data_IF_286469754779
#
_entry.id   IF_286469754779
#
_cell.length_a   1.000
_cell.length_b   1.000
_cell.length_c   1.000
_cell.angle_alpha   90.00
_cell.angle_beta   90.00
_cell.angle_gamma   90.00
#
_symmetry.space_group_name_H-M   'P 1'
#
loop_
_entity.id
_entity.type
_entity.pdbx_description
1 polymer ?
#
# COMPACT_ATOMS: atom_id res chain seq x y z
N UNK A 1 -15.94 -21.82 18.48
CA UNK A 1 -15.89 -21.20 17.20
C UNK A 1 -16.07 -19.43 17.28
N UNK A 2 -14.66 -18.89 16.26
CA UNK A 2 -14.54 -17.38 16.22
C UNK A 2 -15.61 -17.07 15.52
N UNK A 3 -16.18 -15.30 15.98
CA UNK A 3 -17.11 -15.40 15.97
C UNK A 3 -16.61 -14.67 14.42
N UNK A 4 -17.86 -14.27 13.68
CA UNK A 4 -18.15 -14.14 12.32
C UNK A 4 -18.61 -13.07 12.12
N UNK A 5 -18.22 -11.90 11.53
CA UNK A 5 -18.89 -10.55 11.51
C UNK A 5 -19.70 -10.72 10.00
N UNK A 6 -21.06 -10.63 9.53
CA UNK A 6 -21.83 -10.50 8.05
C UNK A 6 -22.51 -9.23 8.19
N UNK A 7 -21.93 -8.77 6.74
CA UNK A 7 -22.75 -7.58 6.07
C UNK A 7 -23.49 -7.98 5.53
N UNK A 8 -24.92 -7.90 5.36
CA UNK A 8 -25.75 -8.30 4.70
C UNK A 8 -26.32 -7.11 3.62
N UNK A 9 -26.69 -7.05 2.55
CA UNK A 9 -26.86 -6.31 1.91
C UNK A 9 -27.95 -6.50 0.47
N UNK A 10 -29.20 -6.17 0.45
CA UNK A 10 -30.58 -6.21 0.03
C UNK A 10 -30.57 -5.01 -1.08
N UNK A 11 -31.14 -5.60 -2.14
CA UNK A 11 -31.10 -4.66 -3.08
C UNK A 11 -31.95 -5.13 -3.91
N UNK A 12 -33.32 -4.27 -3.84
CA UNK A 12 -34.33 -4.49 -4.82
C UNK A 12 -34.17 -4.16 -6.36
N UNK A 13 -34.24 -5.87 -7.03
CA UNK A 13 -34.28 -5.29 -8.66
C UNK A 13 -35.55 -5.26 -9.91
N UNK A 14 -35.22 -4.94 -10.74
CA UNK A 14 -36.81 -5.39 -11.64
C UNK A 14 -37.44 -6.48 -11.52
N UNK A 15 -38.62 -6.34 -11.78
CA UNK A 15 -39.99 -7.75 -11.23
C UNK A 15 -39.62 -8.46 -10.04
N UNK A 16 -39.64 -7.27 -8.71
CA UNK A 16 -39.88 -7.70 -7.46
C UNK A 16 -38.90 -8.36 -6.71
N UNK A 17 -37.86 -8.63 -7.46
CA UNK A 17 -36.66 -9.98 -7.04
C UNK A 17 -35.93 -8.61 -5.66
N UNK A 18 -35.33 -9.36 -5.24
CA UNK A 18 -34.47 -9.00 -4.26
C UNK A 18 -33.02 -9.67 -4.19
N UNK A 19 -31.95 -9.37 -4.49
CA UNK A 19 -30.21 -9.06 -4.59
C UNK A 19 -30.15 -9.09 -3.10
N UNK A 20 -29.10 -10.51 -3.29
CA UNK A 20 -28.71 -10.23 -1.89
C UNK A 20 -27.30 -10.64 -1.45
N UNK A 21 -26.61 -9.82 -1.45
CA UNK A 21 -24.51 -9.97 -1.00
C UNK A 21 -23.97 -10.17 0.56
N UNK A 22 -24.03 -10.87 0.67
CA UNK A 22 -22.83 -11.12 1.72
C UNK A 22 -21.59 -11.26 1.86
N UNK A 23 -21.32 -9.70 2.72
CA UNK A 23 -19.70 -9.75 2.71
C UNK A 23 -19.58 -10.41 4.27
N UNK A 24 -18.87 -11.18 4.52
CA UNK A 24 -18.28 -12.25 5.35
C UNK A 24 -16.91 -11.87 5.64
N UNK A 25 -17.08 -11.11 7.41
CA UNK A 25 -15.55 -10.73 7.80
C UNK A 25 -15.43 -11.05 9.13
N UNK A 26 -14.35 -11.90 9.31
CA UNK A 26 -13.48 -12.33 10.64
C UNK A 26 -12.83 -11.49 10.83
N UNK A 27 -12.75 -10.79 11.85
CA UNK A 27 -11.44 -10.64 12.77
C UNK A 27 -10.60 -10.63 12.16
N UNK A 28 -9.80 -9.82 11.31
CA UNK A 28 -8.68 -10.18 10.91
C UNK A 28 -7.81 -9.81 11.58
N UNK A 29 -6.71 -11.06 11.83
CA UNK A 29 -5.46 -11.23 12.78
C UNK A 29 -4.33 -9.97 12.20
N UNK A 30 -3.91 -9.22 12.73
CA UNK A 30 -2.93 -8.15 12.88
C UNK A 30 -1.73 -8.94 12.25
N UNK A 31 -1.02 -8.56 10.94
CA UNK A 31 -0.06 -9.01 10.50
C UNK A 31 1.46 -7.85 11.24
N UNK A 32 2.50 -8.94 11.93
CA UNK A 32 4.08 -7.88 11.64
C UNK A 32 4.40 -7.50 10.74
N UNK A 33 4.97 -6.21 10.59
CA UNK A 33 5.45 -5.45 9.30
C UNK A 33 6.49 -6.13 8.54
N UNK A 34 7.20 -7.37 9.23
CA UNK A 34 8.17 -7.81 8.87
C UNK A 34 7.46 -9.35 7.95
N UNK A 35 6.46 -9.07 7.97
CA UNK A 35 5.67 -10.38 7.21
C UNK A 35 4.58 -9.68 6.06
N UNK A 36 5.10 -8.40 5.89
CA UNK A 36 3.63 -8.18 4.71
C UNK A 36 4.28 -8.27 3.45
N UNK A 37 6.15 -8.78 3.26
CA UNK A 37 6.32 -9.04 2.23
C UNK A 37 6.75 -8.12 1.01
N UNK A 38 7.34 -6.94 2.01
CA UNK A 38 7.83 -5.77 1.22
C UNK A 38 9.45 -6.17 1.02
N UNK A 39 9.78 -5.83 -0.43
CA UNK A 39 11.43 -6.02 -0.04
C UNK A 39 12.52 -5.97 0.78
N UNK A 40 13.30 -6.16 0.89
CA UNK A 40 13.99 -5.77 1.84
C UNK A 40 14.45 -4.13 1.85
N UNK A 41 14.68 -3.52 0.78
CA UNK A 41 14.63 -2.34 0.24
C UNK A 41 13.49 -1.64 1.00
N UNK A 42 12.21 -1.63 0.29
CA UNK A 42 11.33 -0.92 1.23
C UNK A 42 10.90 -1.40 2.35
N UNK A 43 11.28 -2.66 3.28
CA UNK A 43 10.86 -2.38 4.78
C UNK A 43 12.08 -1.45 5.25
N UNK A 44 12.85 -1.68 4.61
CA UNK A 44 13.85 -0.47 5.52
C UNK A 44 13.89 0.40 5.27
N UNK A 45 13.57 1.34 4.59
CA UNK A 45 12.82 2.63 3.88
C UNK A 45 11.59 2.41 4.89
N UNK A 46 10.66 1.68 4.81
CA UNK A 46 9.53 1.85 5.69
C UNK A 46 9.90 1.89 7.01
N UNK A 47 10.41 1.18 7.56
CA UNK A 47 11.03 1.27 9.19
C UNK A 47 11.83 2.37 9.08
N UNK A 48 12.79 2.82 8.24
CA UNK A 48 13.58 4.32 8.88
C UNK A 48 12.34 5.83 8.97
N UNK A 49 11.47 5.28 7.82
CA UNK A 49 10.30 6.78 7.73
C UNK A 49 9.43 6.87 8.92
N UNK A 50 9.16 5.68 10.06
CA UNK A 50 8.19 5.14 10.59
C UNK A 50 8.99 5.71 12.32
N UNK A 51 10.22 6.18 11.85
CA UNK A 51 10.95 6.78 13.29
C UNK A 51 11.03 7.94 13.39
N UNK A 52 10.65 8.60 12.37
CA UNK A 52 10.06 10.08 12.10
C UNK A 52 9.65 10.66 12.86
N UNK A 53 9.58 11.44 14.02
CA UNK A 53 8.99 12.09 14.74
C UNK A 53 7.60 13.04 14.73
N UNK A 54 7.77 13.35 13.28
CA UNK A 54 6.34 14.14 12.93
C UNK A 54 6.45 13.81 10.80
N UNK A 55 5.00 14.00 10.81
CA UNK A 55 5.72 13.66 9.29
C UNK A 55 4.39 13.14 8.59
N UNK A 56 3.51 13.45 7.52
CA UNK A 56 2.43 12.51 6.75
C UNK A 56 3.07 11.14 6.17
N UNK A 57 2.66 9.98 6.46
CA UNK A 57 3.18 8.26 5.48
C UNK A 57 1.68 8.34 4.96
N UNK A 58 1.22 8.30 3.52
CA UNK A 58 0.46 7.70 2.89
C UNK A 58 0.47 6.34 2.24
N UNK A 59 -0.56 5.78 2.97
CA UNK A 59 -0.34 4.38 1.86
C UNK A 59 -1.37 4.66 0.62
N UNK A 60 -1.02 4.19 -0.74
CA UNK A 60 -1.96 4.41 -1.79
C UNK A 60 -1.96 3.13 -2.27
N UNK A 61 -3.28 2.72 -3.15
CA UNK A 61 -3.61 1.59 -4.30
C UNK A 61 -4.67 1.56 -4.15
N UNK A 62 -5.57 0.75 -4.80
CA UNK A 62 -6.99 0.33 -5.34
C UNK A 62 -7.49 -0.47 -4.32
N UNK A 63 -8.91 -0.76 -3.96
CA UNK A 63 -9.88 -1.40 -3.52
C UNK A 63 -8.74 -2.96 -3.55
N UNK A 64 -9.04 -3.10 -1.75
CA UNK A 64 -8.42 -4.73 -2.02
C UNK A 64 -6.80 -4.93 -2.04
N UNK A 65 -6.22 -4.08 -2.21
CA UNK A 65 -4.52 -3.86 -2.24
C UNK A 65 -3.80 -4.22 -0.62
N UNK A 66 -5.07 -4.11 0.29
CA UNK A 66 -4.31 -4.35 1.66
C UNK A 66 -3.90 -3.03 2.40
N UNK A 67 -4.14 -2.21 1.84
CA UNK A 67 -3.64 -1.08 2.44
C UNK A 67 -3.73 -0.97 4.17
N UNK A 68 -5.44 -1.24 4.96
CA UNK A 68 -5.56 -1.14 5.93
C UNK A 68 -4.57 -2.37 6.74
N UNK A 69 -4.12 -3.61 5.84
CA UNK A 69 -3.58 -4.23 6.74
C UNK A 69 -1.69 -3.44 7.17
N UNK A 70 -1.58 -2.81 6.09
CA UNK A 70 -0.63 -2.15 5.98
C UNK A 70 -0.13 -1.21 7.07
N UNK A 71 -1.39 -0.16 6.59
CA UNK A 71 -1.37 0.78 7.98
C UNK A 71 -1.48 0.06 9.65
N UNK A 72 -2.55 -1.18 10.05
CA UNK A 72 -1.81 -1.35 10.98
C UNK A 72 -1.07 -2.19 11.32
N UNK A 73 -0.17 -3.30 10.56
CA UNK A 73 0.73 -3.47 10.91
C UNK A 73 2.48 -1.95 11.00
N UNK A 74 1.81 -1.40 10.69
CA UNK A 74 2.87 0.38 10.67
C UNK A 74 2.69 0.54 12.31
N UNK A 75 1.33 0.65 12.77
CA UNK A 75 1.13 1.07 13.11
C UNK A 75 1.23 -0.01 15.15
N UNK A 76 1.67 -1.60 14.63
CA UNK A 76 1.63 -2.31 15.51
C UNK A 76 3.65 -1.86 15.88
N UNK A 77 4.27 -1.43 14.68
CA UNK A 77 5.64 -1.44 15.13
C UNK A 77 5.78 -0.13 15.69
N UNK A 78 4.89 0.66 15.95
CA UNK A 78 4.92 2.21 16.32
C UNK A 78 4.44 1.89 17.87
N UNK A 79 4.06 1.05 18.08
CA UNK A 79 3.14 0.54 19.53
C UNK A 79 3.78 0.24 20.59
N UNK A 80 4.52 1.49 21.54
CA UNK A 80 5.05 1.45 22.77
C UNK A 80 4.09 1.87 23.90
N UNK A 81 4.58 1.63 25.18
CA UNK A 81 4.11 1.99 26.54
C UNK A 81 3.92 3.52 26.40
N UNK A 82 5.19 4.00 25.58
CA UNK A 82 5.30 5.29 26.22
C UNK A 82 4.42 6.24 24.93
N UNK A 83 3.78 5.96 23.68
CA UNK A 83 4.17 6.30 22.52
C UNK A 83 1.90 5.88 22.84
N UNK A 84 1.04 7.54 22.11
CA UNK A 84 -0.67 7.55 22.40
C UNK A 84 -0.79 7.49 20.89
N UNK A 85 -1.00 6.50 20.60
CA UNK A 85 -1.73 6.38 18.82
C UNK A 85 -3.23 6.28 18.95
N UNK A 86 -3.85 7.01 17.98
CA UNK A 86 -5.21 7.62 17.98
C UNK A 86 -5.60 7.18 16.41
N UNK A 87 -7.07 5.96 16.46
CA UNK A 87 -6.81 6.04 15.08
C UNK A 87 -8.57 6.25 14.92
N UNK A 88 -8.63 6.80 13.56
CA UNK A 88 -10.26 7.29 12.68
C UNK A 88 -10.58 6.09 11.93
N UNK A 89 -11.47 5.60 12.42
CA UNK A 89 -11.73 4.09 11.21
C UNK A 89 -13.62 4.24 10.48
N UNK A 90 -13.28 3.86 9.42
CA UNK A 90 -15.17 3.72 9.04
C UNK A 90 -15.09 2.22 9.41
N UNK A 91 -14.81 1.51 9.45
CA UNK A 91 -14.60 0.00 10.45
C UNK A 91 -13.46 -0.54 11.17
N UNK A 92 -13.92 -0.95 12.26
CA UNK A 92 -12.76 -1.44 12.67
C UNK A 92 -12.54 -3.07 13.12
N UNK A 93 -11.64 -3.45 11.80
CA UNK A 93 -11.65 -4.71 11.35
C UNK A 93 -10.42 -5.43 11.94
N UNK A 94 -9.65 -4.56 12.58
CA UNK A 94 -8.23 -5.17 12.87
C UNK A 94 -8.06 -4.14 14.40
N UNK A 95 -8.50 -4.93 15.69
CA UNK A 95 -8.64 -4.59 16.98
C UNK A 95 -6.86 -4.86 17.51
N UNK A 96 -6.36 -3.69 17.64
CA UNK A 96 -4.83 -4.05 18.84
C UNK A 96 -4.50 -3.04 19.83
N UNK A 97 -4.17 -3.88 21.19
CA UNK A 97 -4.32 -3.50 22.14
C UNK A 97 -3.64 -2.60 22.05
N UNK A 98 -3.68 -1.52 22.99
CA UNK A 98 -2.29 -0.24 23.06
C UNK A 98 -2.71 1.31 22.11
N UNK A 99 -3.94 1.13 21.19
CA UNK A 99 -4.34 1.52 20.29
C UNK A 99 -5.32 2.37 20.94
N UNK A 100 -6.00 3.26 20.48
CA UNK A 100 -7.48 4.05 20.99
C UNK A 100 -7.83 4.69 19.41
N UNK A 101 -8.93 3.24 19.17
CA UNK A 101 -9.41 3.51 18.27
C UNK A 101 -10.96 3.74 18.52
N UNK A 102 -10.94 4.76 17.50
CA UNK A 102 -12.51 5.13 16.99
C UNK A 102 -13.49 4.97 15.86
N UNK A 103 -14.33 4.53 16.00
CA UNK A 103 -15.02 4.37 14.68
C UNK A 103 -15.97 5.58 14.04
N UNK A 104 -15.46 6.05 13.15
CA UNK A 104 -16.16 6.77 12.55
C UNK A 104 -17.89 6.41 11.87
N UNK A 105 -18.99 7.32 12.48
CA UNK A 105 -19.97 6.77 12.32
C UNK A 105 -21.01 8.06 11.98
N UNK A 106 -20.97 8.46 10.96
CA UNK A 106 -21.42 10.15 10.04
C UNK A 106 -23.32 9.83 10.96
N UNK A 107 -23.95 9.10 11.29
CA UNK A 107 -25.19 9.22 11.41
C UNK A 107 -25.61 9.01 12.93
N UNK A 108 -24.44 9.25 13.68
CA UNK A 108 -24.47 9.64 14.91
C UNK A 108 -23.47 11.45 15.29
N UNK A 109 -23.08 11.95 14.13
CA UNK A 109 -22.32 13.17 13.74
C UNK A 109 -20.59 12.92 14.05
N UNK A 110 -20.34 11.43 14.23
CA UNK A 110 -18.55 11.27 14.29
C UNK A 110 -18.45 10.87 12.88
N UNK A 111 -18.17 12.29 11.90
CA UNK A 111 -17.53 11.97 10.38
C UNK A 111 -15.93 12.12 11.09
N UNK A 112 -15.31 12.25 10.20
CA UNK A 112 -13.52 12.22 9.75
C UNK A 112 -13.13 13.18 10.75
N UNK A 113 -13.38 14.71 9.97
CA UNK A 113 -13.10 16.11 10.39
C UNK A 113 -13.54 15.90 11.71
N UNK A 114 -14.61 15.76 12.48
CA UNK A 114 -14.77 16.09 13.72
C UNK A 114 -14.07 14.51 14.56
N UNK A 115 -13.81 13.91 14.63
CA UNK A 115 -12.99 12.67 14.79
C UNK A 115 -11.92 13.07 14.93
N UNK A 116 -10.42 13.48 13.84
CA UNK A 116 -9.48 14.15 13.89
C UNK A 116 -9.28 15.28 14.53
N UNK A 117 -10.21 16.42 14.36
CA UNK A 117 -9.65 17.26 15.07
C UNK A 117 -9.69 17.15 16.57
N UNK A 118 -10.79 16.13 17.05
CA UNK A 118 -10.57 16.09 18.70
C UNK A 118 -9.26 15.48 18.70
N UNK A 119 -9.04 14.14 18.19
CA UNK A 119 -7.04 14.05 18.68
C UNK A 119 -6.34 15.37 18.72
N UNK A 120 -6.32 16.31 18.24
CA UNK A 120 -5.51 17.27 18.20
C UNK A 120 -5.28 17.71 19.45
N UNK A 121 -6.22 17.88 20.30
CA UNK A 121 -6.75 17.96 21.69
C UNK A 121 -6.10 16.88 22.97
N UNK A 122 -6.20 15.90 22.49
CA UNK A 122 -5.93 14.64 22.30
C UNK A 122 -4.80 14.12 23.07
N UNK A 123 -3.71 14.92 22.67
CA UNK A 123 -1.96 14.62 23.45
C UNK A 123 -1.44 13.35 22.51
N UNK A 124 -2.02 13.47 20.73
CA UNK A 124 -1.42 12.04 20.01
C UNK A 124 0.44 12.35 19.76
N UNK A 125 0.83 11.01 19.89
CA UNK A 125 2.21 11.06 19.35
C UNK A 125 2.08 10.65 17.84
N UNK A 126 1.35 9.40 17.50
CA UNK A 126 0.64 9.18 16.32
C UNK A 126 -0.52 9.11 16.16
N UNK A 127 -1.19 9.80 14.75
CA UNK A 127 -2.35 9.67 14.43
C UNK A 127 -2.87 8.72 12.75
N UNK A 128 -3.86 8.26 13.27
CA UNK A 128 -4.08 7.57 11.66
C UNK A 128 -5.61 7.82 11.22
N UNK A 129 -6.00 7.81 9.79
CA UNK A 129 -6.82 7.58 9.25
C UNK A 129 -6.81 6.86 8.14
N UNK A 130 -8.40 5.93 8.14
CA UNK A 130 -8.57 4.46 7.62
C UNK A 130 -8.56 5.06 6.14
N UNK A 131 -9.17 6.46 5.67
CA UNK A 131 -9.16 6.69 4.82
C UNK A 131 -9.06 8.42 4.73
N UNK A 132 -8.09 9.33 3.65
CA UNK A 132 -8.74 10.42 2.94
C UNK A 132 -9.90 10.40 2.21
N UNK A 133 -10.94 10.77 2.50
CA UNK A 133 -12.09 11.12 1.90
C UNK A 133 -12.60 12.33 0.90
N UNK A 134 -12.10 13.58 1.63
CA UNK A 134 -12.33 14.89 0.78
C UNK A 134 -11.12 15.92 1.73
N UNK A 135 -10.99 17.15 1.11
CA UNK A 135 -10.65 17.90 1.17
C UNK A 135 -10.12 18.71 2.76
N UNK A 136 -11.14 18.67 3.63
CA UNK A 136 -11.56 18.89 4.77
C UNK A 136 -10.38 17.93 5.75
N UNK A 137 -10.51 16.41 5.65
CA UNK A 137 -9.72 15.24 6.23
C UNK A 137 -8.50 15.62 6.13
N UNK A 138 -8.48 15.71 4.42
CA UNK A 138 -6.90 16.06 3.98
C UNK A 138 -5.73 16.99 4.53
N UNK A 139 -6.49 18.08 4.85
CA UNK A 139 -6.26 19.52 5.46
C UNK A 139 -5.67 19.40 6.69
N UNK A 140 -6.73 18.55 7.76
CA UNK A 140 -6.62 17.86 9.00
C UNK A 140 -5.32 17.51 9.30
N UNK A 141 -5.01 16.07 8.66
CA UNK A 141 -4.35 15.06 8.74
C UNK A 141 -2.95 15.94 8.07
N UNK A 142 -2.11 16.52 7.61
CA UNK A 142 -1.68 17.53 7.32
C UNK A 142 -1.03 18.53 7.75
N UNK A 143 -2.47 19.39 8.35
CA UNK A 143 -2.05 20.28 9.33
C UNK A 143 -1.43 19.55 10.77
N UNK A 144 -1.83 18.21 11.27
CA UNK A 144 -1.50 17.44 12.18
C UNK A 144 0.29 17.28 12.04
N UNK A 145 0.20 16.71 10.75
CA UNK A 145 1.76 16.32 10.29
C UNK A 145 2.75 16.99 10.21
N UNK A 146 2.65 18.59 10.08
CA UNK A 146 3.09 20.30 10.13
C UNK A 146 3.70 20.08 11.64
N UNK A 147 2.71 19.74 12.49
CA UNK A 147 3.34 20.20 14.09
C UNK A 147 3.82 19.71 13.99
N UNK A 148 3.33 18.30 15.27
CA UNK A 148 4.66 17.31 16.06
C UNK A 148 3.89 15.85 15.73
N UNK A 149 2.98 15.61 15.00
CA UNK A 149 2.36 14.55 15.05
C UNK A 149 2.76 13.21 13.82
N UNK A 150 3.28 12.18 13.83
CA UNK A 150 3.30 11.29 12.75
C UNK A 150 2.18 10.90 12.26
N UNK A 151 1.72 11.35 11.19
CA UNK A 151 0.22 10.71 10.89
C UNK A 151 0.05 9.60 9.64
N UNK A 152 -0.37 8.55 9.65
CA UNK A 152 -0.78 7.62 8.77
C UNK A 152 -1.76 7.57 8.00
N UNK A 153 -2.16 7.66 7.21
CA UNK A 153 -3.53 7.83 6.09
C UNK A 153 -3.34 6.80 4.60
N UNK A 154 -4.71 6.53 4.74
CA UNK A 154 -4.91 5.51 3.38
C UNK A 154 -5.66 6.61 2.19
N UNK A 155 -4.95 6.15 1.07
CA UNK A 155 -5.58 6.86 0.07
C UNK A 155 -5.76 5.47 -1.32
N UNK A 156 -7.26 5.88 -1.88
CA UNK A 156 -7.41 5.25 -3.08
C UNK A 156 -6.99 5.85 -4.55
N UNK A 157 -5.77 5.37 -4.62
CA UNK A 157 -5.45 5.69 -5.82
C UNK A 157 -4.41 3.91 -6.84
N UNK A 158 -4.17 4.59 -7.96
CA UNK A 158 -3.61 3.45 -8.76
C UNK A 158 -2.15 3.87 -8.95
N UNK A 159 -1.75 5.19 -8.46
CA UNK A 159 -0.24 5.52 -8.55
C UNK A 159 -0.31 6.20 -7.95
N UNK A 160 1.34 6.36 -7.62
CA UNK A 160 2.13 7.36 -6.56
C UNK A 160 1.41 9.16 -7.20
N UNK A 161 1.66 8.90 -8.76
CA UNK A 161 1.71 10.32 -9.26
C UNK A 161 0.17 10.66 -9.02
N UNK A 162 -0.96 9.83 -9.38
CA UNK A 162 -2.17 10.11 -9.26
C UNK A 162 -2.17 10.44 -7.96
N UNK A 163 -1.50 9.74 -6.53
CA UNK A 163 -1.80 10.06 -5.00
C UNK A 163 -1.42 11.35 -5.21
N UNK A 164 -0.42 11.84 -5.53
CA UNK A 164 0.09 13.22 -5.56
C UNK A 164 -0.97 14.40 -6.08
N UNK A 165 -1.58 13.72 -7.65
CA UNK A 165 -2.29 14.68 -8.24
C UNK A 165 -3.88 15.02 -7.11
N UNK A 166 -4.49 13.92 -6.61
CA UNK A 166 -5.91 13.92 -6.20
C UNK A 166 -5.24 14.79 -4.19
N UNK A 167 -3.94 14.92 -3.90
CA UNK A 167 -3.91 15.83 -2.95
C UNK A 167 -4.16 17.21 -3.70
N UNK A 168 -3.25 17.48 -4.66
CA UNK A 168 -3.80 18.82 -5.36
C UNK A 168 -5.18 19.12 -5.34
N UNK A 169 -5.47 18.61 -6.20
CA UNK A 169 -7.01 18.58 -6.69
C UNK A 169 -7.98 18.84 -5.03
N UNK A 170 -7.86 18.44 -4.09
CA UNK A 170 -8.37 18.32 -2.63
C UNK A 170 -7.50 19.57 -2.60
N UNK A 171 -7.20 20.40 -2.98
CA UNK A 171 -6.90 21.74 -2.81
C UNK A 171 -5.38 22.33 -1.60
N UNK A 172 -4.62 20.84 -1.41
CA UNK A 172 -4.04 20.69 -0.82
C UNK A 172 -2.49 22.10 -1.53
N UNK A 173 -1.96 23.25 -1.37
CA UNK A 173 -0.67 23.32 -2.00
C UNK A 173 0.38 22.47 -2.22
N UNK A 174 1.11 22.69 -3.16
CA UNK A 174 2.42 22.16 -3.21
C UNK A 174 3.60 22.58 -2.16
N UNK A 175 3.18 23.63 -1.20
CA UNK A 175 4.51 23.95 0.05
C UNK A 175 3.90 22.99 1.03
N UNK A 176 2.77 22.70 1.34
CA UNK A 176 1.73 22.03 2.15
C UNK A 176 2.12 20.86 2.00
N UNK A 177 2.14 20.27 0.89
CA UNK A 177 2.58 18.85 0.55
C UNK A 177 4.09 18.60 0.64
N UNK A 178 4.94 18.98 0.16
CA UNK A 178 6.36 19.32 0.34
C UNK A 178 6.95 18.87 1.82
N UNK A 179 6.50 20.08 2.70
CA UNK A 179 6.79 20.11 3.85
C UNK A 179 6.11 19.10 5.05
N UNK A 180 4.85 18.58 4.69
CA UNK A 180 3.79 17.61 5.37
C UNK A 180 4.34 16.08 5.15
N UNK A 181 4.87 15.98 3.85
CA UNK A 181 5.04 14.55 3.63
C UNK A 181 6.37 13.94 3.74
N UNK A 182 6.16 12.65 4.58
CA UNK A 182 7.11 11.74 4.23
C UNK A 182 7.27 10.70 3.30
N UNK A 183 6.59 9.99 3.00
CA UNK A 183 6.48 9.31 1.59
C UNK A 183 4.69 8.86 1.52
N UNK A 184 5.07 8.56 0.22
CA UNK A 184 3.75 7.73 -0.60
C UNK A 184 4.56 6.26 -0.47
N UNK A 185 3.66 5.31 0.21
CA UNK A 185 3.96 3.59 -0.04
C UNK A 185 2.94 3.75 -1.20
N UNK A 186 2.56 3.14 -2.42
CA UNK A 186 1.64 2.67 -3.32
C UNK A 186 1.64 0.70 -2.96
N UNK A 187 1.00 0.43 -2.89
CA UNK A 187 0.89 -1.11 -3.07
C UNK A 187 -0.21 -1.79 -3.60
N UNK A 188 0.09 -2.71 -4.32
CA UNK A 188 -1.07 -4.21 -4.68
C UNK A 188 -0.74 -5.09 -4.34
N UNK A 189 -2.01 -6.09 -4.35
CA UNK A 189 -1.44 -7.70 -4.08
C UNK A 189 -1.47 -8.21 -5.19
N UNK A 190 -0.36 -9.35 -5.31
CA UNK A 190 -0.03 -10.36 -6.30
C UNK A 190 -0.81 -11.75 -5.75
N UNK A 191 -1.17 -12.21 -6.49
CA UNK A 191 -1.33 -13.99 -6.08
C UNK A 191 -0.17 -14.70 -6.07
N UNK A 192 0.38 -15.21 -5.13
CA UNK A 192 1.72 -16.19 -4.52
C UNK A 192 1.24 -17.85 -5.55
N UNK A 193 2.31 -18.33 -6.36
CA UNK A 193 2.60 -19.22 -7.02
C UNK A 193 2.05 -20.67 -5.63
N UNK A 194 1.35 -21.71 -5.64
CA UNK A 194 1.10 -22.81 -4.93
C UNK A 194 2.26 -23.40 -4.51
N UNK A 195 2.92 -23.53 -3.45
CA UNK A 195 4.14 -23.94 -3.06
C UNK A 195 3.98 -25.67 -3.31
N UNK A 196 2.64 -26.06 -3.13
CA UNK A 196 2.87 -27.63 -3.33
C UNK A 196 3.13 -27.88 -4.86
N UNK A 197 2.78 -27.05 -6.20
CA UNK A 197 2.39 -27.64 -7.20
C UNK A 197 3.00 -26.83 -7.97
N UNK A 198 3.82 -25.21 -7.49
CA UNK A 198 4.88 -24.73 -8.63
C UNK A 198 5.91 -25.60 -9.36
N UNK A 199 5.78 -25.63 -10.52
CA UNK A 199 7.20 -26.12 -11.42
C UNK A 199 8.15 -25.27 -11.44
N UNK A 200 9.00 -25.82 -11.76
CA UNK A 200 10.99 -25.16 -11.66
C UNK A 200 11.00 -25.14 -13.19
N UNK A 201 11.29 -24.48 -13.91
CA UNK A 201 11.39 -24.24 -15.22
C UNK A 201 12.58 -23.36 -15.78
N UNK A 202 13.18 -23.88 -17.17
CA UNK A 202 14.21 -23.16 -17.61
C UNK A 202 13.62 -22.29 -18.67
N UNK A 203 13.24 -20.81 -18.61
CA UNK A 203 12.71 -19.75 -19.79
C UNK A 203 13.45 -19.51 -20.74
N UNK A 204 12.63 -19.34 -21.70
CA UNK A 204 13.34 -19.14 -23.27
C UNK A 204 14.11 -18.19 -22.83
N UNK A 205 14.90 -17.80 -24.06
CA UNK A 205 15.94 -16.70 -24.10
C UNK A 205 15.16 -15.05 -24.02
N UNK A 206 13.78 -15.35 -24.85
CA UNK A 206 12.92 -14.00 -24.83
C UNK A 206 12.20 -13.85 -23.48
N UNK A 207 12.19 -14.61 -22.85
CA UNK A 207 10.96 -14.46 -21.63
C UNK A 207 12.20 -13.80 -20.86
N UNK A 208 13.47 -14.22 -20.60
CA UNK A 208 14.59 -13.42 -19.82
C UNK A 208 14.81 -12.16 -20.72
N UNK A 209 14.80 -11.59 -22.23
CA UNK A 209 14.80 -10.61 -22.00
C UNK A 209 13.78 -9.65 -22.18
N UNK A 210 12.60 -10.37 -22.37
CA UNK A 210 11.55 -9.47 -21.90
C UNK A 210 11.16 -9.24 -20.10
N UNK A 211 11.49 -9.53 -19.18
CA UNK A 211 11.92 -9.49 -18.10
C UNK A 211 12.84 -8.34 -17.16
N UNK A 212 14.07 -8.68 -18.03
CA UNK A 212 15.28 -7.45 -18.31
C UNK A 212 14.62 -6.48 -19.02
N UNK A 213 13.67 -5.76 -19.97
CA UNK A 213 13.18 -5.27 -20.33
C UNK A 213 12.03 -4.26 -19.66
N UNK A 214 11.43 -5.18 -19.05
CA UNK A 214 9.96 -4.81 -17.97
C UNK A 214 10.81 -4.35 -16.62
N UNK A 215 11.80 -4.94 -16.25
CA UNK A 215 12.68 -4.01 -15.51
C UNK A 215 13.49 -2.87 -15.43
N UNK A 216 13.76 -3.04 -16.55
CA UNK A 216 14.72 -1.70 -17.11
C UNK A 216 16.39 -2.29 -16.84
N UNK A 217 16.98 -2.57 -18.45
CA UNK A 217 18.11 -3.03 -18.86
C UNK A 217 19.31 -2.93 -18.16
N UNK A 218 19.52 -1.79 -17.81
CA UNK A 218 20.52 -0.84 -17.38
C UNK A 218 20.23 -1.28 -15.32
N UNK A 219 19.19 -1.37 -14.51
CA UNK A 219 18.86 -1.65 -13.01
C UNK A 219 18.58 -3.07 -13.54
N UNK A 220 18.36 -3.88 -14.42
CA UNK A 220 18.69 -5.63 -14.60
C UNK A 220 19.90 -6.35 -14.34
N UNK A 221 20.50 -5.58 -15.26
CA UNK A 221 22.18 -5.86 -15.40
C UNK A 221 22.91 -5.77 -13.94
N UNK A 222 22.28 -5.01 -12.85
CA UNK A 222 22.66 -4.42 -11.84
C UNK A 222 22.30 -5.88 -10.72
N UNK A 223 21.62 -5.96 -11.11
CA UNK A 223 21.17 -7.50 -10.10
C UNK A 223 22.07 -8.54 -10.65
N UNK A 224 22.84 -8.75 -11.26
CA UNK A 224 24.13 -9.52 -11.70
C UNK A 224 23.44 -11.16 -11.66
N UNK A 225 22.35 -11.09 -12.09
CA UNK A 225 21.84 -12.11 -12.81
C UNK A 225 21.71 -12.92 -14.25
N UNK A 226 22.79 -13.62 -14.87
CA UNK A 226 23.00 -13.96 -15.90
C UNK A 226 22.26 -15.03 -16.54
N UNK A 227 21.56 -14.87 -18.07
CA UNK A 227 21.08 -16.19 -18.52
C UNK A 227 21.89 -16.92 -18.81
N UNK A 228 22.02 -18.08 -17.79
CA UNK A 228 22.34 -19.44 -17.64
C UNK A 228 21.52 -20.73 -17.36
N UNK A 229 22.57 -22.00 -18.01
CA UNK A 229 21.55 -23.17 -17.56
C UNK A 229 21.21 -23.40 -16.20
N UNK A 230 21.53 -22.53 -15.35
CA UNK A 230 20.97 -22.38 -13.96
C UNK A 230 20.49 -21.21 -13.80
N UNK A 231 19.39 -20.32 -14.71
CA UNK A 231 18.83 -19.44 -14.31
C UNK A 231 17.00 -19.89 -14.55
N UNK A 232 16.19 -20.48 -13.66
CA UNK A 232 15.42 -20.83 -13.30
C UNK A 232 14.15 -20.11 -12.59
N UNK A 233 12.53 -19.84 -13.81
CA UNK A 233 11.24 -19.47 -12.93
C UNK A 233 10.75 -20.62 -12.09
N UNK A 234 9.87 -19.59 -11.84
CA UNK A 234 8.42 -20.74 -11.43
C UNK A 234 7.28 -20.54 -12.15
N UNK A 235 6.57 -21.86 -12.60
CA UNK A 235 5.23 -21.34 -13.11
C UNK A 235 3.87 -22.18 -12.67
N UNK A 236 2.61 -21.92 -12.39
CA UNK A 236 1.27 -22.46 -12.29
C UNK A 236 1.50 -23.75 -12.78
N UNK A 237 1.17 -25.08 -12.16
CA UNK A 237 0.82 -26.03 -12.58
C UNK A 237 -0.44 -26.75 -12.42
N UNK A 238 -1.26 -26.14 -11.04
CA UNK A 238 -2.43 -26.34 -10.38
C UNK A 238 -2.23 -27.79 -9.40
N UNK A 239 -3.04 -28.22 -8.74
CA UNK A 239 -3.40 -29.18 -7.42
C UNK A 239 -4.91 -28.93 -6.43
N UNK A 240 -5.17 -29.76 -6.50
CA UNK A 240 -6.42 -30.13 -5.36
C UNK A 240 -6.31 -29.01 -4.33
N UNK A 241 -5.40 -28.81 -3.65
CA UNK A 241 -4.84 -27.73 -2.66
C UNK A 241 -5.09 -26.55 -3.00
N UNK A 242 -5.13 -26.04 -4.21
CA UNK A 242 -5.35 -24.51 -4.69
C UNK A 242 -6.39 -25.17 -6.29
N UNK A 243 -7.38 -25.83 -5.93
CA UNK A 243 -8.62 -25.89 -6.61
C UNK A 243 -7.84 -25.52 -8.08
N UNK A 244 -7.27 -26.33 -8.29
CA UNK A 244 -6.25 -26.41 -9.89
C UNK A 244 -6.38 -24.89 -10.40
N UNK A 245 -5.81 -23.96 -9.67
CA UNK A 245 -5.43 -22.41 -9.73
C UNK A 245 -3.74 -22.49 -10.35
N UNK A 246 -3.33 -23.49 -9.48
CA UNK A 246 -1.59 -22.66 -9.51
C UNK A 246 -1.54 -21.82 -8.39
N UNK A 247 -2.39 -20.85 -7.98
CA UNK A 247 -2.60 -19.87 -6.92
C UNK A 247 -2.31 -20.02 -5.73
N UNK A 248 -1.84 -20.21 -4.62
CA UNK A 248 -1.59 -20.32 -2.93
C UNK A 248 -1.74 -19.06 -2.13
N UNK A 249 -2.61 -18.04 -2.54
CA UNK A 249 -2.53 -16.87 -1.16
C UNK A 249 -2.18 -15.81 -2.36
N UNK A 250 -1.60 -14.77 -1.47
CA UNK A 250 -1.28 -13.10 -1.70
C UNK A 250 -0.04 -12.74 -1.52
N UNK A 251 0.54 -11.94 -2.30
CA UNK A 251 1.54 -11.05 -1.93
C UNK A 251 1.46 -9.35 -1.97
N UNK A 252 2.44 -9.07 -1.13
CA UNK A 252 2.45 -7.25 -1.29
C UNK A 252 3.68 -6.62 -2.22
N UNK A 253 2.56 -6.11 -3.36
CA UNK A 253 4.15 -5.56 -4.25
C UNK A 253 3.64 -3.82 -3.85
N UNK A 254 5.16 -3.61 -3.59
CA UNK A 254 5.04 -2.04 -3.50
C UNK A 254 6.02 -1.22 -3.81
N UNK A 255 5.65 0.24 -3.68
CA UNK A 255 6.99 1.52 -4.32
C UNK A 255 6.88 2.39 -3.49
N UNK A 256 8.20 3.02 -2.37
CA UNK A 256 7.86 4.09 -1.52
C UNK A 256 8.66 5.24 -2.19
N UNK A 257 7.40 6.38 -2.21
CA UNK A 257 8.57 7.54 -3.05
C UNK A 257 8.62 8.40 -1.72
N UNK A 258 9.89 8.76 -1.34
CA UNK A 258 10.23 9.23 0.03
C UNK A 258 10.62 10.57 -0.97
N UNK A 259 9.97 11.98 -0.11
CA UNK A 259 9.64 13.57 -0.26
C UNK A 259 11.51 13.54 0.60
N UNK A 260 12.55 13.83 -0.27
CA UNK A 260 14.04 13.99 0.34
C UNK A 260 13.55 15.62 -0.49
N UNK A 261 15.05 16.21 0.12
CA UNK A 261 15.61 17.31 0.21
C UNK A 261 15.09 18.05 -1.47
N UNK A 262 15.54 17.02 -1.89
CA UNK A 262 15.48 17.51 -3.64
C UNK A 262 14.03 17.37 -4.33
N UNK A 263 13.39 16.19 -4.23
CA UNK A 263 11.84 15.78 -4.37
C UNK A 263 11.47 17.47 -3.47
N UNK A 264 11.36 17.89 -2.43
CA UNK A 264 10.56 19.03 -2.01
C UNK A 264 11.24 19.99 -2.83
N UNK A 265 12.29 20.31 -3.06
CA UNK A 265 12.68 21.81 -4.15
C UNK A 265 11.91 21.27 -5.34
N UNK A 266 12.10 20.26 -5.90
CA UNK A 266 11.38 20.02 -7.37
C UNK A 266 9.58 20.42 -6.97
N UNK A 267 8.76 20.02 -6.12
CA UNK A 267 7.69 20.20 -5.95
C UNK A 267 7.38 21.80 -5.46
N UNK A 268 8.01 22.55 -4.86
CA UNK A 268 7.98 24.45 -4.10
C UNK A 268 8.48 24.76 -5.38
N UNK A 269 8.96 24.58 -6.53
CA UNK A 269 9.49 24.76 -7.67
C UNK A 269 8.10 24.79 -9.13
N UNK A 270 6.82 23.97 -8.57
CA UNK A 270 5.68 23.57 -8.98
C UNK A 270 6.32 22.97 -10.42
N UNK A 271 7.33 22.11 -9.92
CA UNK A 271 7.88 21.21 -11.45
C UNK A 271 6.90 20.15 -11.94
N UNK A 272 6.82 19.74 -13.16
CA UNK A 272 5.86 18.48 -13.76
C UNK A 272 6.17 17.39 -12.33
N UNK A 273 5.21 16.59 -12.72
CA UNK A 273 4.81 15.71 -11.06
C UNK A 273 5.40 14.20 -11.73
N UNK A 274 5.36 13.87 -13.00
CA UNK A 274 6.22 13.02 -13.68
C UNK A 274 7.27 13.03 -13.55
N UNK A 275 8.07 14.48 -14.01
CA UNK A 275 9.99 14.65 -13.66
C UNK A 275 10.26 14.35 -12.24
N UNK A 276 9.11 15.09 -11.40
CA UNK A 276 9.56 14.43 -9.96
C UNK A 276 9.57 13.26 -9.76
N UNK A 277 8.38 11.78 -9.96
CA UNK A 277 8.73 10.57 -10.12
C UNK A 277 9.73 10.08 -10.87
N UNK A 278 10.03 10.55 -11.85
CA UNK A 278 11.19 10.17 -12.34
C UNK A 278 12.73 10.40 -11.73
N UNK A 279 12.80 11.71 -10.92
CA UNK A 279 14.11 12.25 -10.39
C UNK A 279 13.80 10.78 -9.34
N UNK A 280 12.43 10.57 -8.26
CA UNK A 280 12.48 9.68 -7.41
C UNK A 280 13.50 8.09 -7.87
N UNK A 281 13.01 7.98 -9.05
CA UNK A 281 13.50 6.60 -9.94
C UNK A 281 14.54 6.77 -9.75
N UNK A 282 15.31 7.75 -10.68
CA UNK A 282 16.55 8.03 -10.60
C UNK A 282 17.35 8.07 -9.50
N UNK A 283 17.06 8.59 -8.00
CA UNK A 283 17.51 8.49 -6.95
C UNK A 283 17.80 7.08 -6.59
N UNK A 284 17.07 6.09 -7.18
CA UNK A 284 16.81 4.20 -6.45
C UNK A 284 15.93 4.31 -5.82
N UNK A 285 14.66 4.17 -6.24
CA UNK A 285 13.83 4.10 -5.96
C UNK A 285 13.17 2.85 -6.63
N UNK A 286 12.87 1.92 -5.72
CA UNK A 286 12.30 0.79 -6.04
C UNK A 286 11.17 0.67 -6.99
N UNK A 287 10.58 0.84 -8.24
CA UNK A 287 9.38 0.78 -8.72
C UNK A 287 8.55 -0.33 -8.72
N UNK A 288 6.86 -0.58 -8.64
CA UNK A 288 6.06 -1.64 -8.44
C UNK A 288 6.74 -2.66 -9.23
N UNK A 289 7.15 -2.46 -11.16
CA UNK A 289 7.36 -3.45 -11.84
C UNK A 289 8.45 -4.22 -11.05
N UNK A 290 9.45 -3.31 -10.78
CA UNK A 290 10.94 -3.90 -10.38
C UNK A 290 10.41 -5.20 -8.84
N UNK A 291 9.79 -4.72 -8.09
CA UNK A 291 9.71 -5.04 -7.08
C UNK A 291 8.77 -6.72 -7.34
N UNK A 292 7.81 -6.24 -8.62
CA UNK A 292 7.18 -7.45 -8.66
C UNK A 292 7.70 -7.94 -9.16
N UNK A 293 8.87 -8.04 -10.56
CA UNK A 293 9.76 -8.94 -11.18
C UNK A 293 10.87 -9.52 -9.99
N UNK A 294 10.99 -8.85 -9.11
CA UNK A 294 12.33 -9.63 -8.13
C UNK A 294 11.26 -10.61 -7.20
N UNK A 295 10.30 -10.77 -7.13
CA UNK A 295 9.13 -11.86 -7.01
C UNK A 295 8.90 -12.38 -7.40
N UNK A 296 9.13 -12.66 -8.48
CA UNK A 296 9.10 -13.67 -9.86
C UNK A 296 10.41 -14.46 -9.72
N UNK A 297 11.61 -13.33 -10.01
CA UNK A 297 12.95 -13.83 -9.69
C UNK A 297 13.12 -14.73 -8.73
N UNK A 298 12.53 -14.69 -7.18
CA UNK A 298 12.31 -15.58 -6.08
C UNK A 298 11.26 -16.28 -6.63
N UNK A 299 10.92 -16.85 -7.03
CA UNK A 299 9.96 -17.80 -7.21
C UNK A 299 8.53 -18.02 -6.20
N UNK A 300 8.10 -16.30 -5.93
CA UNK A 300 6.61 -16.35 -5.18
C UNK A 300 5.72 -16.36 -6.23
N UNK A 301 6.18 -15.50 -7.27
CA UNK A 301 4.69 -15.49 -8.44
C UNK A 301 5.89 -15.22 -9.72
N UNK A 302 4.54 -15.41 -11.24
CA UNK A 302 5.12 -15.58 -12.26
C UNK A 302 4.58 -14.42 -12.82
N UNK A 303 5.48 -14.36 -13.95
CA UNK A 303 5.33 -12.88 -14.71
C UNK A 303 3.99 -12.32 -15.47
N UNK A 304 3.17 -13.35 -15.19
CA UNK A 304 1.60 -13.37 -15.84
C UNK A 304 0.80 -12.33 -15.19
N UNK A 305 1.59 -12.68 -13.71
CA UNK A 305 0.78 -11.85 -12.23
C UNK A 305 1.28 -10.28 -12.30
N UNK A 306 3.24 -10.35 -12.39
CA UNK A 306 3.41 -8.70 -12.53
C UNK A 306 2.67 -7.84 -13.84
N UNK A 307 2.19 -8.70 -15.20
CA UNK A 307 1.39 -8.04 -16.14
C UNK A 307 0.50 -7.72 -15.90
N UNK A 308 0.00 -8.06 -15.11
CA UNK A 308 -1.78 -8.12 -15.01
C UNK A 308 -1.91 -7.20 -13.00
N UNK A 309 -0.67 -7.38 -12.19
CA UNK A 309 -1.03 -6.13 -11.65
C UNK A 309 -0.29 -4.84 -11.10
N UNK A 310 0.95 -4.68 -12.15
CA UNK A 310 2.31 -4.05 -11.81
C UNK A 310 1.78 -3.28 -13.02
N UNK A 311 2.17 -3.35 -14.33
CA UNK A 311 1.97 -2.42 -15.53
C UNK A 311 0.67 -1.46 -15.85
N UNK A 312 0.24 -0.50 -16.06
CA UNK A 312 -0.02 0.41 -16.24
C UNK A 312 -0.58 0.23 -16.91
N UNK A 313 -2.27 -0.31 -17.57
CA UNK A 313 -2.94 -0.19 -18.49
C UNK A 313 -3.00 1.16 -18.71
N UNK A 314 -2.17 1.67 -19.91
CA UNK A 314 -2.49 3.24 -20.69
C UNK A 314 -3.48 2.49 -21.67
N UNK A 315 -4.46 2.87 -21.12
CA UNK A 315 -6.09 3.37 -22.34
C UNK A 315 -5.97 4.33 -22.79
#
# INVERSE_FOLDING_TARGET
GNAIHMRVTFIPTHAGLEDMVIHISAKAKKIPLELLGLSENNYKELVNILQQPRGMILIAGPAGAGMNTTLHACLDNLNTPEKKIWTAEESIEITQNGLRQVHVDPRKGFEFPSVLRSFLNADPDVIAASRIVDAETAGICMEASLKRHLVISTLRTDHIIDAMETCLDMGINRLVLADAMLSILEQRLMKTLCPKCKEKYHPGREEYEELAQMYGKEAFEKLNIPYTNHFHLFRPRGCDACGQTGYGGRLCVSEIFIFTRDIKRMIRRDENIESIYQAAVANGMTTLLQDGISKVLLGLSDQKQVKLTCVRNNV
#
